data_IF_606025276308
#
_entry.id   IF_606025276308
#
_cell.length_a   1.000
_cell.length_b   1.000
_cell.length_c   1.000
_cell.angle_alpha   90.00
_cell.angle_beta   90.00
_cell.angle_gamma   90.00
#
_symmetry.space_group_name_H-M   'P 1'
#
loop_
_entity.id
_entity.type
_entity.pdbx_description
1 polymer ?
#
# COMPACT_ATOMS: atom_id res chain seq x y z
N UNK A 1 -17.44 10.73 -41.44
CA UNK A 1 -17.28 10.14 -40.43
C UNK A 1 -16.47 9.01 -39.86
N UNK A 2 -16.15 9.55 -38.43
CA UNK A 2 -16.28 10.41 -37.54
C UNK A 2 -15.40 10.43 -36.38
N UNK A 3 -14.91 11.51 -35.55
CA UNK A 3 -13.69 11.48 -34.57
C UNK A 3 -13.52 10.52 -33.74
N UNK A 4 -12.32 10.57 -33.82
CA UNK A 4 -12.00 9.56 -32.31
C UNK A 4 -12.32 11.26 -31.15
N UNK A 5 -12.70 10.49 -29.91
CA UNK A 5 -12.75 10.88 -28.97
C UNK A 5 -11.54 12.21 -28.56
N UNK A 6 -11.16 12.83 -28.58
CA UNK A 6 -10.18 13.95 -27.98
C UNK A 6 -9.20 13.21 -26.55
N UNK A 7 -10.47 12.78 -25.54
CA UNK A 7 -9.71 12.39 -24.18
C UNK A 7 -9.52 10.54 -24.73
N UNK A 8 -8.62 10.39 -25.19
CA UNK A 8 -8.28 8.93 -25.04
C UNK A 8 -7.39 8.35 -23.99
N UNK A 9 -7.54 7.48 -22.97
CA UNK A 9 -6.73 6.95 -21.97
C UNK A 9 -5.69 6.02 -22.90
N UNK A 10 -4.42 5.76 -22.31
CA UNK A 10 -3.95 5.12 -22.95
C UNK A 10 -4.35 3.57 -22.94
N UNK A 11 -4.43 2.52 -24.02
CA UNK A 11 -4.34 1.17 -23.90
C UNK A 11 -3.61 0.12 -23.37
N UNK A 12 -2.52 0.61 -22.92
CA UNK A 12 -0.87 -0.21 -22.02
C UNK A 12 -1.16 -0.16 -20.64
N UNK A 13 -1.73 0.79 -20.38
CA UNK A 13 -1.85 0.86 -18.68
C UNK A 13 -3.01 1.57 -18.36
N UNK A 14 -3.70 1.19 -16.91
CA UNK A 14 -4.45 1.57 -16.54
C UNK A 14 -4.52 3.07 -15.62
N UNK A 15 -5.71 3.90 -15.82
CA UNK A 15 -5.57 5.42 -15.30
C UNK A 15 -6.85 5.63 -14.41
N UNK A 16 -7.02 6.59 -13.43
CA UNK A 16 -8.24 6.86 -12.30
C UNK A 16 -9.50 6.59 -13.47
N UNK A 17 -9.78 7.03 -15.23
CA UNK A 17 -10.98 7.42 -15.61
C UNK A 17 -11.57 5.95 -16.09
N UNK A 18 -10.50 4.64 -16.43
CA UNK A 18 -10.69 3.29 -16.98
C UNK A 18 -10.51 2.03 -16.18
N UNK A 19 -9.86 2.10 -14.94
CA UNK A 19 -9.64 1.13 -14.06
C UNK A 19 -11.12 0.93 -13.38
N UNK A 20 -11.93 1.63 -13.01
CA UNK A 20 -13.34 1.04 -12.33
C UNK A 20 -14.46 0.25 -13.32
N UNK A 21 -14.09 -0.56 -13.59
CA UNK A 21 -14.83 -0.84 -14.75
C UNK A 21 -15.76 -2.05 -14.17
N UNK A 22 -14.71 -3.18 -13.28
CA UNK A 22 -15.39 -4.30 -13.06
C UNK A 22 -15.16 -4.32 -11.90
N UNK A 23 -15.92 -5.81 -10.74
CA UNK A 23 -15.79 -6.08 -9.86
C UNK A 23 -14.34 -6.85 -9.22
N UNK A 24 -13.69 -7.46 -10.50
CA UNK A 24 -13.02 -8.28 -10.85
C UNK A 24 -11.56 -6.92 -10.09
N UNK A 25 -11.47 -5.96 -10.78
CA UNK A 25 -10.57 -5.10 -10.65
C UNK A 25 -10.78 -4.43 -9.49
N UNK A 26 -11.69 -4.40 -8.58
CA UNK A 26 -12.11 -3.70 -7.38
C UNK A 26 -11.54 -4.75 -6.48
N UNK A 27 -11.61 -6.16 -6.66
CA UNK A 27 -11.24 -7.58 -6.07
C UNK A 27 -9.25 -7.27 -6.01
N UNK A 28 -9.31 -6.56 -7.15
CA UNK A 28 -7.51 -7.06 -6.87
C UNK A 28 -6.96 -5.83 -6.35
N UNK A 29 -7.18 -4.25 -6.44
CA UNK A 29 -7.43 -3.41 -5.24
C UNK A 29 -7.55 -3.30 -4.15
N UNK A 30 -8.42 -4.47 -3.14
CA UNK A 30 -8.85 -5.20 -1.99
C UNK A 30 -7.54 -5.43 -1.82
N UNK A 31 -7.20 -6.80 -2.62
CA UNK A 31 -6.22 -7.81 -2.13
C UNK A 31 -4.94 -7.09 -2.10
N UNK A 32 -4.83 -5.91 -2.89
CA UNK A 32 -3.51 -4.67 -2.97
C UNK A 32 -3.46 -4.19 -1.58
N UNK A 33 -4.40 -3.91 -1.62
CA UNK A 33 -4.29 -3.14 0.27
C UNK A 33 -4.69 -3.87 1.44
N UNK A 34 -4.78 -4.84 1.31
CA UNK A 34 -4.52 -5.89 2.30
C UNK A 34 -2.55 -6.53 2.48
N UNK A 35 -2.28 -6.73 1.48
CA UNK A 35 -1.00 -7.15 0.97
C UNK A 35 0.03 -5.99 1.90
N UNK A 36 -0.40 -4.88 1.76
CA UNK A 36 0.08 -3.03 2.33
C UNK A 36 0.16 -3.15 3.69
N UNK A 37 -1.06 -3.91 4.16
CA UNK A 37 -0.77 -3.67 5.90
C UNK A 37 -0.05 -3.99 6.77
N UNK A 38 0.89 -5.06 6.22
CA UNK A 38 2.15 -5.61 7.10
C UNK A 38 2.80 -5.91 6.33
N UNK A 39 4.29 -5.82 6.55
CA UNK A 39 5.68 -5.82 6.44
C UNK A 39 6.25 -6.57 6.79
N UNK A 40 6.52 -8.42 6.97
CA UNK A 40 6.93 -9.14 7.45
C UNK A 40 8.03 -9.02 8.33
N UNK A 41 8.83 -8.39 7.43
CA UNK A 41 9.88 -7.68 7.97
C UNK A 41 10.04 -6.90 9.03
N UNK A 42 9.55 -5.86 9.11
CA UNK A 42 9.25 -4.61 10.18
C UNK A 42 8.42 -5.65 11.43
N UNK A 43 7.37 -6.61 11.27
CA UNK A 43 6.91 -7.34 12.20
C UNK A 43 7.93 -8.27 13.19
N UNK A 44 9.07 -8.78 12.47
CA UNK A 44 10.02 -9.29 13.36
C UNK A 44 10.73 -8.57 13.94
N UNK A 45 11.28 -7.16 13.26
CA UNK A 45 12.43 -6.62 13.64
C UNK A 45 11.74 -5.69 14.52
N UNK A 46 10.39 -5.60 14.43
CA UNK A 46 9.93 -4.95 15.91
C UNK A 46 9.96 -5.32 17.02
N UNK A 47 10.26 -6.46 17.16
CA UNK A 47 10.88 -7.59 18.87
C UNK A 47 11.81 -7.23 18.88
N UNK A 48 12.92 -6.85 18.13
CA UNK A 48 13.81 -6.12 18.61
C UNK A 48 14.51 -4.75 18.76
N UNK A 49 13.22 -3.91 18.98
CA UNK A 49 13.00 -3.13 19.50
C UNK A 49 12.70 -2.67 20.69
N UNK A 50 12.42 -3.75 21.59
CA UNK A 50 11.67 -4.25 22.71
C UNK A 50 12.84 -5.08 23.52
N UNK A 51 12.75 -5.17 24.53
CA UNK A 51 13.23 -6.07 25.48
C UNK A 51 13.28 -7.87 25.23
N UNK A 52 11.97 -7.75 24.47
CA UNK A 52 12.03 -9.48 23.77
C UNK A 52 12.92 -10.32 23.13
N UNK A 53 13.06 -9.16 21.93
CA UNK A 53 14.96 -9.92 21.05
C UNK A 53 15.61 -9.18 21.50
N UNK A 54 16.93 -9.55 20.84
CA UNK A 54 18.18 -8.73 20.43
C UNK A 54 18.59 -8.76 19.22
N UNK A 55 18.84 -7.76 17.74
CA UNK A 55 19.56 -8.07 16.80
C UNK A 55 20.54 -8.05 16.68
N UNK A 56 21.47 -9.41 16.77
CA UNK A 56 22.99 -9.66 16.98
C UNK A 56 23.79 -9.57 15.39
N UNK A 57 23.29 -9.01 14.40
CA UNK A 57 23.59 -8.81 12.94
C UNK A 57 23.68 -8.01 12.42
N UNK A 58 23.80 -6.77 12.14
CA UNK A 58 24.14 -5.65 11.85
C UNK A 58 22.85 -4.56 11.76
N UNK A 59 22.39 -3.56 11.56
CA UNK A 59 21.60 -2.77 11.36
C UNK A 59 20.25 -3.09 10.54
N UNK A 60 19.95 -4.32 10.51
CA UNK A 60 18.85 -4.90 9.49
C UNK A 60 17.44 -4.05 10.16
N UNK A 61 16.53 -3.55 9.15
CA UNK A 61 15.20 -2.69 9.18
C UNK A 61 15.95 -1.53 10.17
N UNK A 62 16.44 -0.94 10.35
CA UNK A 62 16.92 0.06 11.20
C UNK A 62 17.24 -0.14 12.62
N UNK A 63 16.87 -1.75 13.27
CA UNK A 63 16.20 -1.88 14.19
C UNK A 63 17.49 -1.91 15.69
N UNK A 64 19.08 -2.00 15.01
CA UNK A 64 19.89 -1.98 15.93
C UNK A 64 19.77 -0.35 16.43
N UNK A 65 19.93 0.43 15.33
CA UNK A 65 20.07 1.94 15.52
C UNK A 65 18.64 2.01 16.60
N UNK A 66 17.57 1.93 16.37
CA UNK A 66 15.95 2.21 16.99
C UNK A 66 16.50 1.44 18.42
N UNK A 67 16.83 0.09 18.49
CA UNK A 67 16.84 -0.51 19.77
C UNK A 67 17.24 0.73 21.03
N UNK A 68 19.12 0.77 20.18
CA UNK A 68 19.56 1.19 21.21
C UNK A 68 19.69 3.42 21.37
N UNK A 69 18.79 3.74 20.39
CA UNK A 69 18.44 5.06 20.46
C UNK A 69 19.48 5.90 20.15
N UNK A 70 20.63 5.26 19.46
CA UNK A 70 21.41 6.30 18.49
C UNK A 70 20.72 6.37 16.81
N UNK A 71 19.49 6.44 16.56
CA UNK A 71 19.07 6.64 15.35
C UNK A 71 18.72 8.66 14.92
N UNK A 72 19.12 8.87 14.07
CA UNK A 72 18.86 10.12 13.47
C UNK A 72 17.69 10.63 12.47
N UNK A 73 16.85 11.18 12.11
CA UNK A 73 16.23 11.33 11.03
C UNK A 73 15.93 10.86 9.93
N UNK A 74 17.10 11.02 9.72
CA UNK A 74 17.52 10.21 8.01
C UNK A 74 17.72 8.68 8.01
N UNK A 75 17.30 7.99 9.39
CA UNK A 75 17.56 6.63 8.87
C UNK A 75 16.16 6.13 8.10
N UNK A 76 16.37 5.09 7.53
CA UNK A 76 15.60 5.22 5.95
C UNK A 76 14.69 4.21 6.67
N UNK A 77 14.54 3.14 7.21
CA UNK A 77 13.34 2.45 7.93
C UNK A 77 12.33 3.64 8.40
N UNK A 78 12.22 4.64 9.16
CA UNK A 78 11.42 5.97 9.57
C UNK A 78 10.37 6.17 8.23
N UNK A 79 11.29 6.71 7.32
CA UNK A 79 10.41 6.78 5.62
C UNK A 79 9.90 5.71 5.50
N UNK A 80 10.73 4.44 5.26
CA UNK A 80 10.03 3.43 4.27
C UNK A 80 8.97 2.90 5.33
N UNK A 81 8.59 3.07 6.88
CA UNK A 81 7.82 2.32 7.41
C UNK A 81 6.33 3.24 7.06
N UNK A 82 6.83 4.52 7.37
CA UNK A 82 5.72 5.74 7.27
C UNK A 82 4.92 5.75 5.42
N UNK A 83 6.07 5.49 4.48
CA UNK A 83 5.42 5.61 3.22
C UNK A 83 4.44 3.78 3.02
N UNK A 84 4.73 3.26 3.74
CA UNK A 84 4.20 2.07 3.55
C UNK A 84 3.10 2.02 4.30
N UNK A 85 2.72 2.52 5.19
CA UNK A 85 1.52 2.58 6.25
C UNK A 85 1.16 3.51 5.15
N UNK A 86 1.48 5.19 4.58
CA UNK A 86 0.27 5.80 3.96
C UNK A 86 0.40 5.64 2.40
N UNK A 87 0.84 4.26 1.84
CA UNK A 87 0.69 3.67 0.74
C UNK A 87 -1.02 2.64 0.77
N UNK A 88 -0.54 2.16 1.96
CA UNK A 88 -1.99 1.28 2.55
C UNK A 88 -2.85 1.89 2.32
N UNK A 89 -2.70 3.21 3.13
CA UNK A 89 -4.29 4.13 3.39
C UNK A 89 -4.91 4.73 2.30
N UNK A 90 -3.54 5.02 1.14
CA UNK A 90 -3.90 5.46 -0.06
C UNK A 90 -4.53 4.41 -1.05
N UNK A 91 -4.22 3.10 -1.09
CA UNK A 91 -5.59 2.04 -1.48
C UNK A 91 -6.59 2.11 -1.12
N UNK A 92 -6.70 1.48 0.20
CA UNK A 92 -7.87 1.85 1.05
C UNK A 92 -9.08 3.39 0.57
N UNK A 93 -8.37 4.05 0.51
CA UNK A 93 -8.97 5.35 0.17
C UNK A 93 -9.69 5.50 -1.44
N UNK A 94 -8.72 4.66 -2.08
CA UNK A 94 -8.65 5.00 -3.59
C UNK A 94 -9.88 3.51 -3.84
N UNK A 95 -10.15 2.81 -3.08
CA UNK A 95 -11.12 1.95 -3.39
C UNK A 95 -12.22 2.22 -2.73
N UNK A 96 -12.62 2.88 -1.54
CA UNK A 96 -13.59 3.37 -1.01
C UNK A 96 -14.10 4.29 -2.14
N UNK A 97 -13.57 5.18 -2.37
CA UNK A 97 -13.92 6.31 -3.12
C UNK A 97 -14.13 5.99 -4.95
N UNK A 98 -14.11 4.96 -5.14
CA UNK A 98 -14.95 4.45 -6.52
C UNK A 98 -15.38 3.41 -6.52
N UNK A 99 -15.37 2.31 -5.53
CA UNK A 99 -16.34 1.23 -5.20
C UNK A 99 -17.72 1.31 -6.03
N UNK A 100 -18.31 2.23 -5.83
CA UNK A 100 -19.59 3.02 -5.79
C UNK A 100 -19.97 3.15 -7.14
N UNK A 101 -18.76 3.59 -8.26
CA UNK A 101 -18.59 3.63 -9.52
C UNK A 101 -18.78 1.88 -10.35
N UNK A 102 -18.73 0.86 -10.12
CA UNK A 102 -18.70 -0.35 -10.80
C UNK A 102 -20.18 -0.66 -10.88
N UNK A 103 -20.15 -1.09 -12.16
CA UNK A 103 -21.44 -1.33 -12.93
C UNK A 103 -21.89 -2.84 -12.29
N UNK A 104 -23.13 -3.19 -12.01
CA UNK A 104 -23.85 -4.29 -11.29
C UNK A 104 -22.47 -4.99 -10.24
N UNK A 105 -22.17 -4.18 -9.28
CA UNK A 105 -21.67 -4.60 -8.08
C UNK A 105 -23.11 -5.06 -7.08
N UNK A 106 -22.92 -6.07 -6.54
CA UNK A 106 -24.14 -6.38 -5.64
C UNK A 106 -23.66 -5.73 -4.57
N UNK A 107 -24.93 -5.17 -4.52
CA UNK A 107 -25.00 -4.37 -2.91
C UNK A 107 -25.19 -5.61 -1.57
N UNK A 108 -24.88 -6.31 -1.54
CA UNK A 108 -24.12 -7.11 -0.76
C UNK A 108 -23.10 -7.12 0.08
N UNK A 109 -22.05 -7.32 -1.71
CA UNK A 109 -20.17 -6.92 -1.62
C UNK A 109 -19.45 -5.80 -1.27
N UNK A 110 -20.69 -4.57 -1.54
CA UNK A 110 -20.25 -3.33 -1.28
C UNK A 110 -20.86 -3.03 0.35
#
# INVERSE_FOLDING_TARGET
MSCEDLDLAPEDRFTDSNYWTSVDKAQLMLNTAYSQMQKSQYFFYNEALSDNAYNGRGDNAGAASLGAGIYDPSLGRIKEEWNDRYGGIKSCNLLLENIDRIPNADAVVI
#
